data_IF_938670267132
#
_entry.id   IF_938670267132
#
_cell.length_a   1.000
_cell.length_b   1.000
_cell.length_c   1.000
_cell.angle_alpha   90.00
_cell.angle_beta   90.00
_cell.angle_gamma   90.00
#
_symmetry.space_group_name_H-M   'P 1'
#
loop_
_entity.id
_entity.type
_entity.pdbx_description
1 polymer ?
#
# COMPACT_ATOMS: atom_id res chain seq x y z
N UNK A 1 0.64 1.84 -35.22
CA UNK A 1 0.20 2.40 -34.57
C UNK A 1 -1.36 1.97 -33.92
N UNK A 2 -1.66 0.47 -33.88
CA UNK A 2 -3.34 0.51 -33.61
C UNK A 2 -3.00 -0.41 -31.99
N UNK A 3 -1.69 -1.22 -32.01
CA UNK A 3 -1.86 -1.68 -30.65
C UNK A 3 -2.05 -0.74 -28.85
N UNK A 4 -1.03 0.52 -29.26
CA UNK A 4 -1.37 1.46 -28.50
C UNK A 4 -2.74 2.06 -27.99
N UNK A 5 -3.41 2.06 -28.82
CA UNK A 5 -4.72 2.45 -28.45
C UNK A 5 -6.11 1.32 -27.60
N UNK A 6 -5.57 0.18 -28.02
CA UNK A 6 -6.67 -0.86 -28.00
C UNK A 6 -6.53 -1.31 -26.04
N UNK A 7 -4.38 -1.25 -26.00
CA UNK A 7 -4.07 -0.90 -24.45
C UNK A 7 -5.09 -0.31 -23.56
N UNK A 8 -4.64 1.04 -24.02
CA UNK A 8 -5.50 2.06 -23.49
C UNK A 8 -7.27 2.15 -22.75
N UNK A 9 -7.74 1.14 -24.12
CA UNK A 9 -9.18 1.40 -24.16
C UNK A 9 -9.55 -0.08 -23.24
N UNK A 10 -8.80 -1.05 -23.09
CA UNK A 10 -8.60 -2.31 -22.23
C UNK A 10 -8.62 -1.38 -20.82
N UNK A 11 -6.97 -0.80 -20.65
CA UNK A 11 -6.81 -0.20 -18.82
C UNK A 11 -8.15 0.71 -18.60
N UNK A 12 -8.97 1.60 -19.26
CA UNK A 12 -9.77 2.17 -19.45
C UNK A 12 -11.37 1.32 -18.82
N UNK A 13 -11.84 -0.13 -18.99
CA UNK A 13 -12.73 -1.06 -19.00
C UNK A 13 -11.94 -1.54 -17.28
N UNK A 14 -11.11 -1.46 -17.55
CA UNK A 14 -10.29 -2.48 -16.17
C UNK A 14 -10.09 -2.59 -14.79
N UNK A 15 -9.83 -0.75 -14.89
CA UNK A 15 -9.61 -0.64 -13.55
C UNK A 15 -10.64 0.46 -13.07
N UNK A 16 -11.06 1.09 -12.27
CA UNK A 16 -11.97 1.73 -11.75
C UNK A 16 -11.02 3.33 -11.32
N UNK A 17 -11.86 4.42 -12.21
CA UNK A 17 -11.30 5.85 -11.65
C UNK A 17 -10.55 5.93 -10.73
N UNK A 18 -11.13 5.36 -8.74
CA UNK A 18 -10.29 5.64 -7.54
C UNK A 18 -8.91 4.76 -7.44
N UNK A 19 -8.19 4.06 -8.65
CA UNK A 19 -7.24 3.14 -8.84
C UNK A 19 -6.68 4.09 -9.51
N UNK A 20 -7.52 4.70 -10.97
CA UNK A 20 -5.98 5.62 -11.41
C UNK A 20 -5.70 6.84 -10.81
N UNK A 21 -6.58 7.20 -9.98
CA UNK A 21 -6.43 8.48 -8.82
C UNK A 21 -5.83 8.23 -8.10
N UNK A 22 -5.78 7.10 -7.52
CA UNK A 22 -4.51 6.73 -6.52
C UNK A 22 -3.03 6.45 -7.11
N UNK A 23 -3.24 5.65 -8.40
CA UNK A 23 -1.85 5.69 -8.95
C UNK A 23 -1.12 7.17 -9.33
N UNK A 24 -1.52 8.16 -9.48
CA UNK A 24 -1.18 9.07 -10.11
C UNK A 24 -1.20 10.33 -8.84
N UNK A 25 -1.94 10.21 -7.83
CA UNK A 25 -1.40 10.45 -6.37
C UNK A 25 -0.15 9.98 -6.09
N UNK A 26 0.05 8.67 -5.97
CA UNK A 26 1.22 8.01 -5.31
C UNK A 26 2.39 8.46 -6.54
N UNK A 27 2.33 8.81 -7.59
CA UNK A 27 3.56 8.69 -8.31
C UNK A 27 3.45 10.20 -8.45
N UNK A 28 2.44 11.37 -8.02
CA UNK A 28 2.76 12.62 -7.52
C UNK A 28 3.44 12.52 -6.05
N UNK A 29 3.09 11.99 -4.83
CA UNK A 29 3.90 11.59 -3.84
C UNK A 29 5.29 11.03 -4.25
N UNK A 30 5.91 10.52 -4.64
CA UNK A 30 6.78 9.84 -5.40
C UNK A 30 7.53 10.60 -5.90
N UNK A 31 7.42 11.45 -6.50
CA UNK A 31 8.12 12.70 -7.23
C UNK A 31 7.83 14.02 -6.09
N UNK A 32 7.07 14.42 -5.38
CA UNK A 32 7.71 15.47 -4.31
C UNK A 32 7.60 14.71 -2.57
N UNK A 33 7.83 13.68 -2.48
CA UNK A 33 8.11 13.26 -1.01
C UNK A 33 9.12 14.46 0.18
N UNK A 34 9.67 15.18 -0.70
CA UNK A 34 10.78 16.14 0.40
C UNK A 34 9.81 17.30 1.10
N UNK A 35 8.25 16.91 0.71
CA UNK A 35 7.72 18.05 1.46
C UNK A 35 6.65 17.41 2.32
N UNK A 36 6.14 17.35 3.47
CA UNK A 36 5.14 17.10 4.42
C UNK A 36 4.61 15.70 4.49
N UNK A 37 5.19 14.99 5.63
CA UNK A 37 3.98 13.41 6.37
C UNK A 37 3.02 14.14 6.77
N UNK A 38 1.70 14.09 6.21
CA UNK A 38 0.46 13.68 6.31
C UNK A 38 0.10 13.56 8.07
N UNK A 39 -0.38 14.77 8.26
CA UNK A 39 -0.47 15.29 9.70
C UNK A 39 -2.18 14.52 9.99
N UNK A 40 -2.09 13.72 10.85
CA UNK A 40 -3.40 12.97 11.46
C UNK A 40 -4.13 13.38 11.90
N UNK A 41 -4.77 13.98 11.51
CA UNK A 41 -6.10 14.63 12.10
C UNK A 41 -7.35 15.16 11.07
N UNK A 42 -8.25 14.37 11.15
CA UNK A 42 -9.37 14.76 10.37
C UNK A 42 -11.10 14.32 10.46
N UNK A 43 -11.82 14.64 10.93
CA UNK A 43 -13.40 15.09 10.78
C UNK A 43 -14.36 14.18 10.19
N UNK A 44 -15.53 14.54 10.68
CA UNK A 44 -16.49 12.99 10.52
C UNK A 44 -17.20 12.60 9.18
N UNK A 45 -16.43 12.90 7.67
CA UNK A 45 -17.00 13.22 6.60
C UNK A 45 -16.23 12.00 5.55
N UNK A 46 -16.01 11.08 5.94
CA UNK A 46 -15.41 9.85 4.96
C UNK A 46 -14.59 8.67 5.74
N UNK A 47 -15.40 8.10 5.84
CA UNK A 47 -14.44 6.25 5.59
C UNK A 47 -13.44 6.30 4.37
N UNK A 48 -14.31 6.46 2.87
CA UNK A 48 -13.26 6.56 2.23
C UNK A 48 -12.24 7.50 1.96
N UNK A 49 -12.16 8.85 2.32
CA UNK A 49 -11.14 9.72 2.14
C UNK A 49 -10.20 9.27 3.90
N UNK A 50 -10.57 8.76 4.51
CA UNK A 50 -9.41 8.13 5.58
C UNK A 50 -8.82 6.82 4.97
N UNK A 51 -9.57 5.77 4.29
CA UNK A 51 -8.80 4.96 3.94
C UNK A 51 -8.03 5.63 2.60
N UNK A 52 -8.31 6.35 1.76
CA UNK A 52 -7.09 6.93 0.74
C UNK A 52 -6.41 7.07 1.22
N UNK A 53 -6.33 8.19 2.34
CA UNK A 53 -5.44 8.64 3.29
C UNK A 53 -4.21 8.44 3.75
N UNK A 54 -5.09 6.73 4.61
CA UNK A 54 -3.98 5.80 4.68
C UNK A 54 -3.35 4.89 3.55
N UNK A 55 -3.94 4.50 2.28
CA UNK A 55 -2.98 4.22 1.03
C UNK A 55 -2.13 4.79 0.77
N UNK A 56 -2.26 6.24 0.78
CA UNK A 56 -1.02 7.16 0.10
C UNK A 56 0.04 7.17 1.16
N UNK A 57 -0.42 7.09 2.94
CA UNK A 57 0.78 7.43 3.97
C UNK A 57 1.22 5.96 3.93
N UNK A 58 0.57 4.84 3.86
CA UNK A 58 1.57 3.85 3.45
C UNK A 58 2.76 3.62 2.96
N UNK A 59 1.99 4.01 1.16
CA UNK A 59 3.12 4.06 0.36
C UNK A 59 3.80 5.57 0.87
N UNK A 60 3.80 6.82 0.72
CA UNK A 60 4.65 7.36 1.30
C UNK A 60 5.63 7.04 2.30
N UNK A 61 5.10 6.82 3.36
CA UNK A 61 6.24 6.34 4.72
C UNK A 61 7.34 4.96 3.96
N UNK A 62 6.43 3.94 3.04
CA UNK A 62 7.97 3.07 2.49
C UNK A 62 8.89 4.18 1.41
N UNK A 63 8.21 4.68 0.59
CA UNK A 63 9.21 6.01 -0.38
C UNK A 63 9.96 6.19 0.51
N UNK A 64 10.12 7.42 1.70
CA UNK A 64 10.47 7.81 2.25
C UNK A 64 11.80 6.67 3.16
N UNK A 65 11.32 5.78 3.96
CA UNK A 65 12.34 4.66 3.94
C UNK A 65 13.48 4.21 3.33
N UNK A 66 12.98 4.09 1.84
CA UNK A 66 13.62 3.39 0.63
C UNK A 66 15.06 4.48 0.55
N UNK A 67 14.51 6.14 0.07
CA UNK A 67 15.25 6.88 0.06
C UNK A 67 16.16 7.46 1.16
N UNK A 68 16.05 7.19 2.74
CA UNK A 68 16.47 7.43 3.70
C UNK A 68 17.46 6.44 4.14
N UNK A 69 18.12 5.32 3.13
CA UNK A 69 18.84 4.01 3.11
C UNK A 69 20.26 4.62 2.91
N UNK A 70 20.40 5.61 2.43
CA UNK A 70 21.53 6.09 1.71
C UNK A 70 21.90 7.26 2.60
N UNK A 71 20.81 7.56 3.33
CA UNK A 71 21.01 9.37 4.05
C UNK A 71 21.35 8.97 5.68
N UNK A 72 22.15 9.99 5.73
CA UNK A 72 22.23 9.78 7.31
C UNK A 72 21.36 10.23 8.66
N UNK A 73 20.48 10.86 8.16
CA UNK A 73 19.00 11.33 8.78
C UNK A 73 18.25 10.25 9.18
N UNK A 74 18.90 9.90 10.15
CA UNK A 74 17.67 8.21 11.08
C UNK A 74 16.65 9.04 11.58
N UNK A 75 16.72 9.91 12.35
CA UNK A 75 15.27 10.47 12.37
C UNK A 75 14.17 10.73 11.42
N UNK A 76 14.54 11.10 10.53
CA UNK A 76 13.28 11.08 9.19
C UNK A 76 13.17 9.80 8.82
N UNK A 77 13.91 8.62 9.07
CA UNK A 77 13.82 6.88 8.44
C UNK A 77 12.99 6.23 9.83
N UNK A 78 13.01 6.59 11.23
CA UNK A 78 12.60 6.54 12.49
C UNK A 78 11.04 6.81 12.51
N UNK A 79 11.06 7.93 11.95
CA UNK A 79 8.95 8.95 11.61
C UNK A 79 8.69 7.74 10.60
N UNK A 80 9.04 7.77 9.49
CA UNK A 80 8.46 7.31 8.76
C UNK A 80 8.64 5.68 8.80
N UNK A 81 8.91 5.00 9.34
CA UNK A 81 8.85 3.57 9.74
C UNK A 81 7.54 3.92 10.82
N UNK A 82 7.50 4.21 11.90
CA UNK A 82 6.47 4.81 13.06
C UNK A 82 5.30 5.05 12.29
N UNK A 83 4.83 6.00 11.34
CA UNK A 83 3.83 6.21 10.50
C UNK A 83 3.54 5.22 9.72
N UNK A 84 4.58 4.42 9.09
CA UNK A 84 4.49 2.67 8.38
C UNK A 84 3.27 2.33 9.25
N UNK A 85 3.95 1.69 10.73
CA UNK A 85 3.59 1.12 11.50
C UNK A 85 1.91 1.16 12.47
N UNK A 86 1.87 2.52 12.74
CA UNK A 86 0.91 2.95 12.81
C UNK A 86 -0.26 2.58 11.89
N UNK A 87 -0.23 3.19 10.55
CA UNK A 87 -0.89 3.35 9.39
C UNK A 87 -1.05 1.69 8.87
N UNK A 88 -0.11 0.73 8.87
CA UNK A 88 -0.36 -0.50 8.60
C UNK A 88 -1.29 -1.40 9.49
N UNK A 89 -0.78 -0.94 11.01
CA UNK A 89 -2.13 -1.78 11.89
C UNK A 89 -3.48 -1.26 12.58
N UNK A 90 -3.33 -0.08 11.61
CA UNK A 90 -4.34 0.75 12.23
C UNK A 90 -6.36 0.35 12.13
N UNK A 91 -6.24 -0.56 11.80
CA UNK A 91 -6.90 -1.33 11.15
C UNK A 91 -8.40 -2.23 12.47
N UNK A 92 -8.84 -1.44 13.45
CA UNK A 92 -9.58 -1.94 14.02
C UNK A 92 -10.51 -3.17 14.24
N UNK A 93 -10.92 -3.46 12.92
CA UNK A 93 -12.09 -4.06 12.11
C UNK A 93 -11.28 -5.46 11.39
N UNK A 94 -10.29 -5.09 11.56
CA UNK A 94 -9.72 -6.50 10.36
C UNK A 94 -9.75 -7.95 11.38
N UNK A 95 -9.61 -8.99 10.72
CA UNK A 95 -9.57 -10.37 11.49
C UNK A 95 -8.20 -10.71 11.39
N UNK A 96 -7.34 -10.26 10.20
CA UNK A 96 -6.08 -10.49 10.47
C UNK A 96 -4.98 -9.70 10.34
N UNK A 97 -4.99 -8.55 11.27
CA UNK A 97 -3.92 -7.29 11.02
C UNK A 97 -2.57 -7.66 11.31
N UNK A 98 -1.58 -8.66 11.47
CA UNK A 98 -0.47 -8.31 11.26
C UNK A 98 -0.22 -8.87 9.73
N UNK A 99 -1.04 -9.89 9.30
CA UNK A 99 -0.48 -10.42 8.18
C UNK A 99 -1.12 -9.47 7.07
N UNK A 100 -2.49 -8.88 7.33
CA UNK A 100 -2.99 -8.01 6.29
C UNK A 100 -1.95 -6.65 6.16
N UNK A 101 -0.68 -6.42 7.01
CA UNK A 101 -0.01 -4.96 7.36
C UNK A 101 1.10 -5.63 6.51
N UNK A 102 1.67 -7.18 6.58
CA UNK A 102 2.87 -7.60 5.27
C UNK A 102 2.15 -8.01 4.18
N UNK A 103 1.33 -7.98 4.02
CA UNK A 103 0.44 -7.99 2.30
C UNK A 103 0.79 -6.88 1.87
N UNK A 104 0.00 -5.63 2.80
CA UNK A 104 -0.13 -4.02 2.00
C UNK A 104 1.22 -3.44 2.26
N UNK A 105 2.23 -3.76 2.69
CA UNK A 105 3.21 -3.14 2.64
C UNK A 105 3.93 -4.11 1.26
N UNK A 106 3.90 -5.87 1.47
CA UNK A 106 4.51 -6.07 0.01
C UNK A 106 4.26 -5.67 -1.32
N UNK A 107 2.33 -5.64 -1.08
CA UNK A 107 1.96 -4.89 -2.57
C UNK A 107 2.32 -3.87 -3.19
N UNK A 108 2.33 -2.85 -1.75
CA UNK A 108 2.65 -1.48 -1.96
C UNK A 108 4.36 -1.15 -2.54
N UNK A 109 4.99 -2.16 -2.24
CA UNK A 109 6.11 -2.20 -2.25
C UNK A 109 6.75 -2.46 -3.74
N UNK A 110 5.77 -3.75 -4.41
CA UNK A 110 5.52 -3.77 -5.72
C UNK A 110 5.01 -2.55 -6.45
N UNK A 111 4.06 -2.32 -6.08
CA UNK A 111 3.78 -0.88 -6.75
C UNK A 111 4.75 0.17 -7.19
N UNK A 112 5.42 0.48 -6.31
CA UNK A 112 6.67 1.64 -6.10
C UNK A 112 7.67 1.28 -7.31
N UNK A 113 7.67 -0.15 -7.09
CA UNK A 113 9.10 -1.10 -8.09
C UNK A 113 8.84 -0.50 -9.26
N UNK A 114 7.44 -0.70 -10.09
CA UNK A 114 7.05 -1.20 -11.39
C UNK A 114 6.37 0.42 -11.45
N UNK A 115 6.74 1.91 -10.74
CA UNK A 115 6.48 2.84 -11.69
C UNK A 115 6.79 3.44 -13.01
N UNK A 116 7.37 2.83 -13.93
CA UNK A 116 7.51 2.77 -15.38
C UNK A 116 6.85 1.98 -15.67
N UNK A 117 5.78 0.86 -15.16
CA UNK A 117 4.93 0.10 -15.31
C UNK A 117 3.09 -0.01 -15.34
N UNK A 118 2.60 1.45 -15.80
CA UNK A 118 1.46 2.11 -15.69
C UNK A 118 0.31 0.95 -14.87
N UNK A 119 0.35 -0.31 -15.64
CA UNK A 119 -0.78 -1.09 -15.73
C UNK A 119 -0.51 -2.21 -14.63
N UNK A 120 0.68 -2.99 -14.25
CA UNK A 120 1.17 -3.45 -13.20
C UNK A 120 0.65 -2.73 -12.09
N UNK A 121 1.32 -1.37 -11.95
CA UNK A 121 1.17 -0.58 -11.00
C UNK A 121 -0.44 -0.12 -10.77
N UNK A 122 -1.15 -0.05 -11.19
CA UNK A 122 -2.63 -0.47 -11.38
C UNK A 122 -3.42 -1.70 -10.75
N UNK A 123 -2.84 -3.02 -11.14
CA UNK A 123 -2.96 -4.09 -10.73
C UNK A 123 -2.73 -4.12 -9.06
N UNK A 124 -1.23 -3.64 -9.14
CA UNK A 124 -1.16 -3.85 -7.81
C UNK A 124 -1.60 -2.45 -6.74
N UNK A 125 -2.28 -1.62 -7.49
CA UNK A 125 -3.44 -0.61 -6.41
C UNK A 125 -4.81 -1.40 -6.25
N UNK A 126 -4.71 -2.30 -7.38
CA UNK A 126 -6.48 -2.68 -6.85
C UNK A 126 -6.11 -3.78 -5.90
N UNK A 127 -5.15 -4.68 -6.16
CA UNK A 127 -4.88 -5.67 -5.01
C UNK A 127 -4.38 -4.98 -3.65
N UNK A 128 -3.70 -3.80 -3.72
CA UNK A 128 -3.66 -3.58 -2.15
C UNK A 128 -5.06 -2.66 -1.59
N UNK A 129 -6.06 -2.74 -2.87
CA UNK A 129 -7.38 -1.85 -2.17
C UNK A 129 -8.29 -3.21 -1.11
N UNK A 130 -8.12 -4.33 -2.40
CA UNK A 130 -8.60 -5.94 -1.93
C UNK A 130 -8.08 -6.25 -0.58
N UNK A 131 -6.61 -6.07 -0.24
CA UNK A 131 -6.03 -6.51 0.82
C UNK A 131 -6.08 -5.63 2.23
N UNK A 132 -6.87 -4.52 1.67
CA UNK A 132 -7.43 -3.26 3.04
C UNK A 132 -8.28 -3.92 3.25
N UNK A 133 -9.16 -4.58 2.94
CA UNK A 133 -10.30 -4.93 3.92
C UNK A 133 -9.93 -6.10 4.92
N UNK A 134 -8.77 -6.44 4.75
CA UNK A 134 -8.27 -7.73 5.61
C UNK A 134 -9.36 -8.99 6.01
N UNK A 135 -10.36 -9.59 4.64
CA UNK A 135 -10.66 -10.70 4.77
C UNK A 135 -9.60 -11.51 4.15
N UNK A 136 -10.04 -12.94 5.86
CA UNK A 136 -8.87 -13.47 5.73
C UNK A 136 -9.00 -14.74 4.84
N UNK A 137 -10.15 -15.20 3.86
CA UNK A 137 -9.60 -16.05 2.84
C UNK A 137 -8.56 -14.84 2.02
N UNK A 138 -8.75 -13.70 1.51
CA UNK A 138 -8.36 -12.89 0.42
C UNK A 138 -6.91 -12.82 1.25
N UNK A 139 -6.74 -12.55 2.27
CA UNK A 139 -5.33 -12.46 2.96
C UNK A 139 -4.55 -13.57 2.41
N UNK A 140 -5.04 -14.38 2.73
CA UNK A 140 -3.63 -16.39 3.01
C UNK A 140 -3.88 -16.38 1.30
N UNK A 141 -4.80 -15.87 0.36
CA UNK A 141 -4.67 -15.81 -0.93
C UNK A 141 -3.57 -15.09 -1.20
N UNK A 142 -3.46 -13.69 -0.63
CA UNK A 142 -2.37 -12.95 -1.35
C UNK A 142 -0.80 -13.70 -0.53
N UNK A 143 -1.24 -13.86 0.76
CA UNK A 143 0.01 -15.01 1.22
C UNK A 143 1.00 -15.79 0.55
N UNK A 144 0.10 -16.59 0.00
CA UNK A 144 0.59 -18.18 -0.97
C UNK A 144 0.78 -16.93 -2.68
N UNK A 145 0.02 -16.34 -3.28
CA UNK A 145 0.60 -15.43 -4.30
C UNK A 145 1.83 -14.93 -4.16
N UNK A 146 2.26 -14.54 -3.20
CA UNK A 146 3.31 -13.54 -2.84
C UNK A 146 4.53 -14.55 -1.99
N UNK A 147 3.65 -15.93 -1.69
CA UNK A 147 5.30 -16.51 -1.18
C UNK A 147 5.37 -16.35 0.06
N UNK A 148 4.80 -15.76 0.95
CA UNK A 148 4.56 -15.75 2.09
C UNK A 148 4.23 -16.69 2.83
N UNK A 149 4.74 -16.92 4.03
CA UNK A 149 4.21 -18.01 5.24
C UNK A 149 3.47 -16.96 6.03
N UNK A 150 1.96 -17.67 6.83
CA UNK A 150 1.15 -17.01 7.57
C UNK A 150 2.17 -16.53 8.96
N UNK A 151 2.05 -15.53 9.70
CA UNK A 151 2.51 -15.46 11.06
C UNK A 151 0.90 -15.51 12.00
N UNK A 152 1.61 -16.28 13.43
CA UNK A 152 0.34 -16.10 14.05
C UNK A 152 0.37 -14.92 14.21
N UNK A 153 -1.37 -14.12 14.04
CA UNK A 153 -1.80 -13.22 14.69
C UNK A 153 -1.42 -12.86 16.03
N UNK A 154 -1.24 -13.67 16.83
CA UNK A 154 -1.02 -13.51 18.39
C UNK A 154 0.13 -13.97 19.06
N UNK A 155 1.05 -13.40 18.32
CA UNK A 155 2.62 -13.86 18.75
C UNK A 155 2.56 -15.10 19.24
N UNK A 156 2.47 -15.79 18.88
CA UNK A 156 2.83 -17.52 18.94
C UNK A 156 4.03 -17.75 18.57
N UNK A 157 4.09 -18.92 18.71
CA UNK A 157 5.37 -19.52 17.88
C UNK A 157 4.77 -19.88 16.30
N UNK A 158 6.03 -19.96 15.69
CA UNK A 158 5.58 -20.91 14.09
C UNK A 158 5.27 -22.13 14.08
N UNK A 159 5.74 -22.68 15.11
CA UNK A 159 5.79 -24.16 15.25
C UNK A 159 4.31 -24.81 15.53
N UNK A 160 3.22 -23.68 16.12
CA UNK A 160 2.23 -23.70 16.51
C UNK A 160 0.93 -23.69 15.73
N UNK A 161 1.53 -23.14 14.70
CA UNK A 161 0.60 -23.06 13.56
C UNK A 161 0.04 -24.69 12.91
#
# INVERSE_FOLDING_TARGET
MKRNTLYKLIDLISFSPQIRELADLLNRKVAHVEEETPDLLSHPGGFTRAFHKRRIGIAASYIQIARQLDMKDHNKRLHALKTLIELSLHAKTVSMPLNTARVQIEIMKEAIKNLDNRRKQMEMIADFSLASYGHEATIRQFLTELRRVEIPEKGKSLKEL
#
